data_IF_149436046275
#
_entry.id   IF_149436046275
#
_cell.length_a   1.000
_cell.length_b   1.000
_cell.length_c   1.000
_cell.angle_alpha   90.00
_cell.angle_beta   90.00
_cell.angle_gamma   90.00
#
_symmetry.space_group_name_H-M   'P 1'
#
loop_
_entity.id
_entity.type
_entity.pdbx_description
1 polymer ?
#
# COMPACT_ATOMS: atom_id res chain seq x y z
N UNK A 1 9.24 -7.08 9.65
CA UNK A 1 8.62 -8.27 9.04
C UNK A 1 7.84 -7.52 8.60
N UNK A 2 7.05 -8.28 7.22
CA UNK A 2 5.74 -7.55 6.64
C UNK A 2 5.21 -9.65 5.93
N UNK A 3 3.82 -9.10 6.75
CA UNK A 3 3.27 -10.11 6.31
C UNK A 3 3.34 -11.05 5.26
N UNK A 4 3.81 -10.32 3.93
CA UNK A 4 3.89 -10.98 2.71
C UNK A 4 5.30 -12.04 2.28
N UNK A 5 6.35 -10.93 3.76
CA UNK A 5 7.67 -12.33 3.95
C UNK A 5 8.98 -11.75 2.31
N UNK A 6 8.47 -11.27 1.84
CA UNK A 6 9.41 -10.57 0.68
C UNK A 6 9.13 -9.02 0.53
N UNK A 7 10.41 -8.44 -0.32
CA UNK A 7 10.27 -6.99 -1.19
C UNK A 7 9.16 -6.88 -2.21
N UNK A 8 8.68 -5.83 -2.15
CA UNK A 8 8.14 -5.18 -3.36
C UNK A 8 8.83 -5.28 -4.82
N UNK A 9 8.34 -5.53 -5.20
CA UNK A 9 8.74 -5.21 -7.05
C UNK A 9 8.47 -3.85 -7.39
N UNK A 10 8.84 -2.87 -8.30
CA UNK A 10 8.60 -1.91 -8.80
C UNK A 10 7.21 -2.02 -9.82
N UNK A 11 6.98 -2.94 -10.33
CA UNK A 11 5.57 -3.09 -10.86
C UNK A 11 4.60 -3.28 -9.85
N UNK A 12 4.55 -3.65 -8.60
CA UNK A 12 3.27 -3.99 -7.66
C UNK A 12 2.86 -2.31 -7.10
N UNK A 13 4.51 -1.75 -7.15
CA UNK A 13 3.75 -0.10 -6.89
C UNK A 13 3.47 0.90 -8.08
N UNK A 14 3.91 0.27 -8.93
CA UNK A 14 3.30 0.79 -10.38
C UNK A 14 1.71 0.68 -10.78
N UNK A 15 1.75 -0.80 -10.33
CA UNK A 15 -0.19 -1.09 -10.27
C UNK A 15 -0.83 -0.59 -9.27
N UNK A 16 -0.27 -0.41 -8.37
CA UNK A 16 -1.30 0.62 -7.07
C UNK A 16 -1.76 2.25 -7.74
N UNK A 17 -0.36 2.82 -7.95
CA UNK A 17 -0.54 4.03 -9.25
C UNK A 17 -1.59 3.91 -10.27
N UNK A 18 -1.09 2.74 -11.03
CA UNK A 18 -2.25 3.00 -12.15
C UNK A 18 -3.57 2.36 -11.61
N UNK A 19 -4.45 1.96 -10.26
CA UNK A 19 -5.22 1.77 -9.52
C UNK A 19 -6.13 3.22 -9.42
N UNK A 20 -5.10 4.15 -8.92
CA UNK A 20 -5.49 5.29 -8.70
C UNK A 20 -5.93 6.21 -9.51
N UNK A 21 -5.05 6.40 -10.47
CA UNK A 21 -4.47 7.14 -11.41
C UNK A 21 -6.43 7.43 -12.84
N UNK A 22 -6.95 6.97 -13.04
CA UNK A 22 -7.88 6.43 -13.59
C UNK A 22 -9.06 7.49 -13.41
N UNK A 23 -9.79 8.17 -14.23
CA UNK A 23 -11.61 8.78 -13.66
C UNK A 23 -12.20 8.15 -12.17
N UNK A 24 -12.32 7.11 -12.79
CA UNK A 24 -13.29 6.02 -11.45
C UNK A 24 -12.30 6.07 -10.20
N UNK A 25 -11.62 6.81 -9.98
CA UNK A 25 -10.75 7.02 -8.32
C UNK A 25 -10.87 8.97 -8.27
N UNK A 26 -11.83 9.56 -9.41
CA UNK A 26 -11.77 11.11 -9.09
C UNK A 26 -12.09 11.65 -7.81
N UNK A 27 -13.01 10.91 -7.11
CA UNK A 27 -13.15 11.36 -5.81
C UNK A 27 -12.12 10.50 -4.37
N UNK A 28 -10.96 9.62 -5.00
CA UNK A 28 -10.24 9.47 -4.03
C UNK A 28 -9.17 10.45 -3.85
N UNK A 29 -9.53 11.20 -2.74
CA UNK A 29 -8.73 12.21 -2.07
C UNK A 29 -8.57 12.45 -0.64
N UNK A 30 -7.26 13.34 -0.57
CA UNK A 30 -7.26 13.38 0.99
C UNK A 30 -6.49 12.05 1.92
N UNK A 31 -6.07 10.98 1.64
CA UNK A 31 -6.33 9.54 1.52
C UNK A 31 -4.54 9.01 1.36
N UNK A 32 -3.80 8.39 2.69
CA UNK A 32 -2.65 7.93 2.30
C UNK A 32 -3.02 6.48 2.10
N UNK A 33 -2.97 5.81 0.64
CA UNK A 33 -2.30 4.32 0.91
C UNK A 33 -1.50 3.86 0.35
N UNK A 34 -1.30 2.92 1.89
CA UNK A 34 -0.07 2.17 1.80
C UNK A 34 -0.02 1.20 1.22
N UNK A 35 1.43 1.10 0.69
CA UNK A 35 1.80 -0.24 -0.42
C UNK A 35 3.30 -1.18 0.03
N UNK A 36 3.10 -1.94 0.85
CA UNK A 36 4.35 -2.00 1.81
C UNK A 36 4.26 -3.47 1.83
N UNK A 37 3.39 -4.46 1.64
CA UNK A 37 3.24 -5.60 2.04
C UNK A 37 2.71 -6.11 3.71
N UNK A 38 1.91 -4.96 3.83
CA UNK A 38 1.62 -4.77 5.28
C UNK A 38 2.25 -5.23 6.48
N UNK A 39 3.88 -4.61 6.09
CA UNK A 39 4.92 -4.37 6.88
C UNK A 39 3.71 -3.46 8.04
N UNK A 40 3.03 -2.10 7.76
CA UNK A 40 3.01 -1.03 8.60
C UNK A 40 1.81 -1.65 9.82
N UNK A 41 1.26 -2.48 9.04
CA UNK A 41 0.33 -3.42 9.98
C UNK A 41 0.32 -4.08 11.13
N UNK A 42 1.70 -4.74 10.71
CA UNK A 42 2.76 -5.49 12.21
C UNK A 42 3.47 -4.83 12.28
N UNK A 43 3.93 -3.81 12.41
CA UNK A 43 4.72 -3.12 12.94
C UNK A 43 4.61 -2.19 13.98
N UNK A 44 3.25 -2.02 13.38
CA UNK A 44 2.74 -1.44 14.56
C UNK A 44 1.54 -1.75 15.59
N UNK A 45 1.52 -3.09 16.04
CA UNK A 45 1.67 -4.15 16.72
C UNK A 45 2.54 -4.49 17.47
N UNK A 46 3.24 -3.83 18.28
CA UNK A 46 3.54 -3.78 19.40
C UNK A 46 2.80 -3.66 20.72
N UNK A 47 2.13 -4.75 21.30
CA UNK A 47 2.25 -4.47 23.18
C UNK A 47 1.79 -3.03 23.75
N UNK A 48 0.31 -2.63 23.76
CA UNK A 48 -0.20 -1.48 24.96
C UNK A 48 -0.75 -0.47 24.41
#
# INVERSE_FOLDING_TARGET
MQPLGRHAHADEIARAVLFLAPDASSFVTGSTVTVDGGCAATFNHGAG
#
